data_IF_890494671497
#
_entry.id   IF_890494671497
#
_cell.length_a   1.000
_cell.length_b   1.000
_cell.length_c   1.000
_cell.angle_alpha   90.00
_cell.angle_beta   90.00
_cell.angle_gamma   90.00
#
_symmetry.space_group_name_H-M   'P 1'
#
loop_
_entity.id
_entity.type
_entity.pdbx_description
1 polymer ?
#
# COMPACT_ATOMS: atom_id res chain seq x y z
N UNK A 1 -24.70 -4.18 29.65
CA UNK A 1 -23.39 -3.43 30.02
C UNK A 1 -22.56 -4.46 29.34
N UNK A 2 -22.21 -5.47 29.00
CA UNK A 2 -21.24 -6.93 28.60
C UNK A 2 -20.94 -6.62 27.27
N UNK A 3 -21.94 -6.40 26.61
CA UNK A 3 -21.95 -6.36 24.94
C UNK A 3 -20.34 -5.42 24.24
N UNK A 4 -20.46 -3.90 25.28
CA UNK A 4 -19.30 -2.75 24.52
C UNK A 4 -17.72 -3.21 25.47
N UNK A 5 -17.77 -4.02 26.40
CA UNK A 5 -16.72 -4.76 26.85
C UNK A 5 -16.25 -5.74 26.19
N UNK A 6 -16.99 -6.62 25.55
CA UNK A 6 -16.52 -7.82 24.37
C UNK A 6 -15.95 -7.65 23.06
N UNK A 7 -16.65 -6.37 23.01
CA UNK A 7 -16.49 -5.43 21.15
C UNK A 7 -15.05 -5.25 21.34
N UNK A 8 -14.56 -3.89 22.50
CA UNK A 8 -13.06 -3.38 23.37
C UNK A 8 -12.47 -4.43 23.37
N UNK A 9 -12.80 -5.71 23.60
CA UNK A 9 -11.66 -6.67 24.06
C UNK A 9 -10.86 -7.13 22.75
N UNK A 10 -12.29 -7.57 22.39
CA UNK A 10 -12.35 -8.66 20.53
C UNK A 10 -11.31 -7.31 19.43
N UNK A 11 -11.59 -5.60 19.79
CA UNK A 11 -10.54 -5.28 18.75
C UNK A 11 -9.26 -4.99 19.27
N UNK A 12 -8.94 -4.94 20.57
CA UNK A 12 -7.51 -5.14 21.20
C UNK A 12 -6.88 -6.25 20.86
N UNK A 13 -7.65 -7.49 20.28
CA UNK A 13 -6.66 -8.47 19.94
C UNK A 13 -6.57 -8.52 18.05
N UNK A 14 -8.00 -8.18 18.10
CA UNK A 14 -7.62 -7.88 16.59
C UNK A 14 -6.25 -7.16 16.38
N UNK A 15 -5.82 -5.43 16.50
CA UNK A 15 -4.35 -4.92 16.66
C UNK A 15 -3.95 -5.59 17.18
N UNK A 16 -3.50 -6.25 18.11
CA UNK A 16 -2.07 -6.82 18.77
C UNK A 16 -2.13 -8.10 17.53
N UNK A 17 -2.88 -9.01 17.05
CA UNK A 17 -2.60 -9.60 16.12
C UNK A 17 -2.26 -9.00 15.24
N UNK A 18 -3.09 -7.98 14.24
CA UNK A 18 -2.25 -7.38 13.12
C UNK A 18 -0.95 -6.76 13.31
N UNK A 19 -0.48 -6.34 14.67
CA UNK A 19 1.18 -6.43 15.04
C UNK A 19 2.11 -6.91 15.22
N UNK A 20 1.37 -8.28 15.44
CA UNK A 20 2.43 -9.42 15.36
C UNK A 20 2.49 -9.75 14.04
N UNK A 21 2.01 -9.73 13.38
CA UNK A 21 2.09 -10.41 11.81
C UNK A 21 3.04 -8.84 11.34
N UNK A 22 2.88 -7.73 11.71
CA UNK A 22 3.93 -6.77 11.21
C UNK A 22 5.01 -7.00 11.29
N UNK A 23 5.38 -7.23 12.99
CA UNK A 23 6.54 -7.59 13.28
C UNK A 23 7.49 -9.43 12.49
N UNK A 24 6.37 -9.98 12.29
CA UNK A 24 6.48 -11.24 11.91
C UNK A 24 7.07 -11.40 10.49
N UNK A 25 6.50 -10.73 9.36
CA UNK A 25 6.67 -9.71 8.14
C UNK A 25 7.95 -9.52 7.68
N UNK A 26 8.16 -8.51 8.90
CA UNK A 26 9.67 -7.79 8.91
C UNK A 26 11.01 -9.14 9.48
N UNK A 27 10.73 -10.01 10.03
CA UNK A 27 11.54 -10.40 10.66
C UNK A 27 11.82 -11.68 9.61
N UNK A 28 10.31 -12.12 9.23
CA UNK A 28 10.82 -13.18 7.94
C UNK A 28 11.35 -12.76 6.87
N UNK A 29 11.08 -11.73 6.39
CA UNK A 29 11.48 -10.91 4.89
C UNK A 29 12.94 -10.74 5.02
N UNK A 30 13.48 -10.09 6.40
CA UNK A 30 14.70 -9.81 6.84
C UNK A 30 15.82 -11.27 7.23
N UNK A 31 14.93 -12.43 7.26
CA UNK A 31 16.14 -13.02 7.49
C UNK A 31 16.79 -14.16 6.11
N UNK A 32 15.26 -13.81 5.01
CA UNK A 32 15.17 -14.77 3.72
C UNK A 32 15.77 -14.37 2.86
N UNK A 33 16.22 -12.83 2.97
CA UNK A 33 16.88 -11.79 1.73
C UNK A 33 18.30 -12.44 1.55
N UNK A 34 19.07 -11.82 0.41
CA UNK A 34 20.11 -11.30 0.10
C UNK A 34 20.02 -10.22 -0.63
N UNK A 35 21.35 -9.39 -0.62
CA UNK A 35 21.49 -8.04 -1.22
C UNK A 35 21.33 -8.77 -3.14
N UNK A 36 20.84 -7.92 -3.91
CA UNK A 36 20.93 -7.96 -5.31
C UNK A 36 22.15 -7.48 -5.63
N UNK A 37 22.59 -7.80 -7.26
CA UNK A 37 23.33 -7.72 -7.86
C UNK A 37 23.73 -6.03 -7.61
N UNK A 38 25.31 -5.96 -7.94
CA UNK A 38 25.34 -4.08 -8.64
C UNK A 38 24.44 -3.82 -9.52
N UNK A 39 24.61 -4.46 -10.74
CA UNK A 39 23.54 -3.85 -11.75
C UNK A 39 22.22 -3.37 -11.39
N UNK A 40 21.50 -4.45 -10.80
CA UNK A 40 20.12 -4.16 -10.11
C UNK A 40 20.22 -2.78 -9.23
N UNK A 41 20.98 -2.86 -8.36
CA UNK A 41 20.87 -2.04 -7.06
C UNK A 41 21.24 -0.43 -7.76
N UNK A 42 22.20 -0.43 -8.80
CA UNK A 42 22.52 0.94 -9.70
C UNK A 42 21.48 1.47 -10.36
N UNK A 43 20.19 0.54 -10.90
CA UNK A 43 19.21 0.79 -11.45
C UNK A 43 18.13 1.45 -10.63
N UNK A 44 18.35 0.95 -9.49
CA UNK A 44 17.14 1.40 -8.49
C UNK A 44 17.60 2.90 -7.67
N UNK A 45 19.40 3.20 -7.77
CA UNK A 45 19.83 3.90 -7.38
C UNK A 45 19.48 4.95 -8.33
N UNK A 46 19.81 4.83 -9.34
CA UNK A 46 19.35 5.85 -10.61
C UNK A 46 17.50 6.35 -10.62
N UNK A 47 17.06 5.49 -10.34
CA UNK A 47 15.70 5.46 -10.58
C UNK A 47 15.13 6.25 -9.24
N UNK A 48 15.88 5.99 -8.10
CA UNK A 48 15.46 6.52 -6.65
C UNK A 48 15.78 8.14 -6.77
N UNK A 49 16.87 8.18 -7.45
CA UNK A 49 17.67 10.22 -7.74
C UNK A 49 16.16 10.60 -8.78
N UNK A 50 15.64 9.81 -10.11
CA UNK A 50 15.01 10.06 -10.72
C UNK A 50 13.83 10.61 -10.23
N UNK A 51 13.17 9.77 -9.27
CA UNK A 51 11.82 10.08 -8.48
C UNK A 51 12.26 11.29 -7.33
N UNK A 52 13.21 11.27 -7.18
CA UNK A 52 13.32 12.09 -5.71
C UNK A 52 13.17 11.28 -4.34
N UNK A 53 13.51 9.97 -4.34
CA UNK A 53 12.82 8.89 -3.07
C UNK A 53 14.24 8.62 -2.53
N UNK A 54 14.13 8.01 -1.49
CA UNK A 54 15.45 7.86 -0.31
C UNK A 54 16.15 6.46 -1.39
N UNK A 55 17.96 6.88 -1.62
CA UNK A 55 17.81 5.42 -1.75
C UNK A 55 17.86 4.44 -1.16
N UNK A 56 17.48 2.96 -1.49
CA UNK A 56 17.61 1.79 -0.81
C UNK A 56 18.03 0.45 -1.14
N UNK A 57 18.42 -0.30 -0.21
CA UNK A 57 18.85 -1.49 -0.53
C UNK A 57 17.83 -2.14 -1.41
N UNK A 58 18.38 -3.01 -2.51
CA UNK A 58 17.48 -3.96 -3.04
C UNK A 58 17.63 -5.32 -2.85
N UNK A 59 16.74 -6.36 -2.01
CA UNK A 59 17.14 -7.70 -1.76
C UNK A 59 16.07 -8.77 -2.67
N UNK A 60 17.24 -9.47 -3.30
CA UNK A 60 16.64 -10.54 -3.51
C UNK A 60 16.05 -11.79 -2.59
N UNK A 61 14.84 -12.68 -3.13
CA UNK A 61 14.72 -14.02 -2.28
C UNK A 61 14.65 -15.10 -3.19
N UNK A 62 15.25 -15.70 -2.73
CA UNK A 62 14.89 -17.41 -3.56
C UNK A 62 13.24 -17.65 -3.91
N UNK A 63 12.73 -17.43 -4.90
CA UNK A 63 11.50 -17.57 -4.88
C UNK A 63 10.89 -17.88 -6.37
N UNK A 64 10.45 -18.67 -7.20
CA UNK A 64 10.13 -19.51 -7.91
C UNK A 64 8.72 -19.05 -8.12
N UNK A 65 8.12 -17.60 -7.61
CA UNK A 65 7.33 -17.18 -7.94
C UNK A 65 6.95 -15.75 -8.52
N UNK A 66 6.42 -14.65 -8.46
CA UNK A 66 6.43 -13.53 -9.00
C UNK A 66 6.38 -12.84 -7.56
N UNK A 67 7.26 -11.82 -7.04
CA UNK A 67 7.36 -11.69 -5.72
C UNK A 67 8.15 -10.02 -5.68
N UNK A 68 7.19 -8.30 -5.95
CA UNK A 68 7.85 -7.43 -5.70
C UNK A 68 7.55 -6.90 -4.50
N UNK A 69 8.37 -6.65 -3.89
CA UNK A 69 7.37 -5.64 -2.27
C UNK A 69 8.46 -4.95 -1.70
N UNK A 70 8.07 -3.59 -1.43
CA UNK A 70 8.01 -2.96 -0.49
C UNK A 70 8.22 -2.87 0.81
N UNK A 71 9.05 -3.38 2.03
CA UNK A 71 8.88 -3.14 3.37
C UNK A 71 9.74 -2.89 4.20
N UNK A 72 9.76 -2.47 5.16
CA UNK A 72 10.15 -2.15 6.39
C UNK A 72 9.81 -0.67 7.07
N UNK A 73 10.20 -0.69 8.72
CA UNK A 73 9.39 0.11 9.05
C UNK A 73 9.94 1.57 9.36
N UNK A 74 11.49 1.77 9.81
CA UNK A 74 12.22 2.38 9.93
C UNK A 74 13.30 3.02 8.61
N UNK A 75 13.66 2.15 7.59
CA UNK A 75 14.43 2.06 6.56
C UNK A 75 13.71 1.17 5.68
N UNK A 76 12.98 1.48 4.44
CA UNK A 76 12.57 1.13 3.67
C UNK A 76 13.55 0.26 2.66
N UNK A 77 13.05 -1.01 2.67
CA UNK A 77 13.98 -2.04 1.54
C UNK A 77 13.24 -2.63 0.66
N UNK A 78 13.55 -3.13 -0.54
CA UNK A 78 12.71 -3.24 -1.77
C UNK A 78 13.21 -4.86 -1.51
N UNK A 79 12.30 -5.74 -1.76
CA UNK A 79 12.36 -7.16 -1.83
C UNK A 79 11.85 -7.52 -3.57
N UNK A 80 12.58 -8.52 -4.07
CA UNK A 80 12.22 -8.84 -5.20
C UNK A 80 12.56 -10.75 -5.06
N UNK A 81 12.02 -11.09 -6.29
CA UNK A 81 11.59 -12.78 -5.89
C UNK A 81 12.93 -13.10 -6.88
N UNK A 82 13.53 -14.15 -7.28
CA UNK A 82 14.47 -14.24 -8.52
C UNK A 82 14.00 -14.75 -9.49
N UNK A 83 12.73 -14.99 -9.88
CA UNK A 83 11.22 -15.14 -10.53
C UNK A 83 11.43 -13.79 -11.36
N UNK A 84 11.33 -12.50 -10.61
CA UNK A 84 11.36 -11.59 -11.49
C UNK A 84 12.61 -11.20 -12.27
N UNK A 85 13.88 -11.14 -11.52
CA UNK A 85 15.05 -11.29 -12.08
C UNK A 85 15.09 -12.12 -13.43
N UNK A 86 14.46 -13.25 -13.49
CA UNK A 86 14.91 -14.22 -14.71
C UNK A 86 13.94 -13.93 -15.77
N UNK A 87 12.66 -13.79 -15.69
CA UNK A 87 11.21 -13.00 -16.34
C UNK A 87 10.99 -12.05 -17.00
N UNK A 88 11.23 -11.02 -16.67
CA UNK A 88 11.69 -9.63 -16.85
C UNK A 88 12.62 -8.81 -17.59
N UNK A 89 12.34 -8.39 -18.29
CA UNK A 89 13.53 -7.81 -19.37
C UNK A 89 14.09 -6.16 -18.29
N UNK A 90 14.67 -6.18 -18.83
CA UNK A 90 15.52 -4.67 -18.50
C UNK A 90 14.27 -3.25 -18.24
N UNK A 91 13.81 -3.27 -19.60
CA UNK A 91 12.74 -2.04 -19.13
C UNK A 91 11.39 -2.60 -18.66
N UNK A 92 10.95 -3.55 -18.22
CA UNK A 92 10.15 -4.09 -17.52
C UNK A 92 10.44 -4.22 -15.85
N UNK A 93 12.01 -4.66 -15.80
CA UNK A 93 12.02 -4.83 -14.20
C UNK A 93 12.69 -3.74 -13.80
N UNK A 94 13.26 -2.19 -14.94
CA UNK A 94 13.45 -1.06 -14.34
C UNK A 94 12.23 -0.41 -14.20
N UNK A 95 10.60 -0.63 -14.41
CA UNK A 95 9.65 -0.36 -14.01
C UNK A 95 8.81 -0.76 -13.09
N UNK A 96 9.18 -2.11 -13.03
CA UNK A 96 8.98 -2.28 -11.34
C UNK A 96 9.70 -2.08 -10.56
N UNK A 97 10.76 -1.42 -10.56
CA UNK A 97 11.31 -0.96 -9.64
C UNK A 97 11.28 0.50 -9.14
N UNK A 98 10.78 1.32 -10.09
CA UNK A 98 10.31 2.19 -10.38
C UNK A 98 9.19 2.50 -9.35
N UNK A 99 7.89 1.48 -9.69
CA UNK A 99 7.17 1.74 -9.00
C UNK A 99 7.50 1.24 -7.45
N UNK A 100 7.69 0.28 -7.26
CA UNK A 100 8.15 -0.14 -5.96
C UNK A 100 8.97 1.13 -4.98
N UNK A 101 9.72 1.89 -5.99
CA UNK A 101 10.43 2.97 -5.29
C UNK A 101 9.57 4.41 -5.29
N UNK A 102 8.18 4.74 -5.29
CA UNK A 102 7.40 5.12 -5.28
C UNK A 102 6.41 4.70 -4.59
N UNK A 103 6.05 3.43 -3.49
CA UNK A 103 6.03 3.31 -2.61
C UNK A 103 6.75 4.04 -1.88
N UNK A 104 7.87 3.91 -1.91
CA UNK A 104 8.77 4.59 -0.49
C UNK A 104 8.75 6.06 -0.51
N UNK A 105 8.50 6.94 -1.75
CA UNK A 105 9.18 8.04 -1.71
C UNK A 105 7.62 8.41 -1.10
N UNK A 106 6.24 8.17 -1.53
CA UNK A 106 4.77 8.18 -0.81
C UNK A 106 5.04 7.77 0.40
N UNK A 107 6.11 7.07 1.25
CA UNK A 107 5.78 6.56 2.28
C UNK A 107 4.73 5.55 2.47
N UNK A 108 4.25 4.49 1.81
CA UNK A 108 2.85 4.22 1.76
C UNK A 108 3.32 3.02 2.59
N UNK A 109 3.91 2.20 2.90
CA UNK A 109 4.45 0.99 3.64
C UNK A 109 3.83 1.64 4.85
N UNK A 110 3.77 3.02 5.50
CA UNK A 110 3.49 3.55 7.05
C UNK A 110 2.00 3.03 6.71
N UNK A 111 1.48 3.86 5.85
CA UNK A 111 0.25 3.99 5.70
C UNK A 111 -0.41 3.01 5.33
N UNK A 112 -0.30 1.81 5.11
CA UNK A 112 -0.76 0.52 4.82
C UNK A 112 -0.48 -0.33 6.20
N UNK A 113 0.43 -0.01 6.90
CA UNK A 113 0.67 -0.81 8.17
C UNK A 113 -0.52 0.08 9.16
N UNK A 114 -0.64 1.12 9.04
CA UNK A 114 -1.65 1.87 10.21
C UNK A 114 -3.11 1.35 9.40
N UNK A 115 -3.42 1.58 8.24
CA UNK A 115 -4.68 0.81 7.83
C UNK A 115 -5.31 -0.56 8.02
N UNK A 116 -4.26 -1.72 8.26
CA UNK A 116 -3.85 -2.63 8.08
C UNK A 116 -4.14 -3.34 9.59
N UNK A 117 -3.59 -2.61 10.91
CA UNK A 117 -4.10 -2.94 12.01
C UNK A 117 -5.26 -2.25 11.98
N UNK A 118 -5.70 -1.04 11.91
CA UNK A 118 -7.19 -0.31 12.03
C UNK A 118 -8.44 -1.29 11.44
N UNK A 119 -8.30 -1.84 10.14
CA UNK A 119 -8.21 -3.08 9.53
C UNK A 119 -9.18 -4.27 10.11
N UNK A 120 -7.92 -4.92 10.82
CA UNK A 120 -7.69 -6.16 11.47
C UNK A 120 -8.55 -5.91 12.80
N UNK A 121 -8.54 -4.42 13.67
CA UNK A 121 -8.96 -4.06 15.09
C UNK A 121 -10.51 -4.01 14.83
N UNK A 122 -10.90 -3.61 13.50
CA UNK A 122 -12.31 -2.99 13.49
C UNK A 122 -12.75 -4.26 12.35
N UNK A 123 -12.63 -5.11 12.03
CA UNK A 123 -13.22 -6.02 11.31
C UNK A 123 -14.29 -6.61 10.99
N UNK A 124 -15.31 -6.08 11.66
CA UNK A 124 -16.73 -6.53 11.89
C UNK A 124 -17.08 -4.84 12.04
N UNK A 125 -16.40 -4.32 11.01
CA UNK A 125 -17.35 -2.95 10.03
C UNK A 125 -17.34 -3.07 9.68
N UNK A 126 -18.02 -3.25 8.33
CA UNK A 126 -18.16 -3.23 6.62
C UNK A 126 -17.28 -2.05 5.93
N UNK A 127 -17.60 -0.75 7.11
CA UNK A 127 -16.91 0.58 6.04
C UNK A 127 -15.26 0.45 6.19
N UNK A 128 -14.52 -0.09 6.92
CA UNK A 128 -12.86 -0.44 7.17
C UNK A 128 -12.57 -0.88 6.22
N UNK A 129 -13.07 -2.62 5.50
CA UNK A 129 -13.12 -3.19 4.74
C UNK A 129 -12.50 -2.26 3.22
N UNK A 130 -13.69 -1.78 3.01
CA UNK A 130 -14.28 -0.60 1.94
C UNK A 130 -13.18 0.25 1.42
N UNK A 131 -12.65 0.65 2.76
CA UNK A 131 -11.60 2.07 3.57
C UNK A 131 -10.80 1.49 2.86
N UNK A 132 -9.95 0.26 3.19
CA UNK A 132 -8.92 -0.26 3.16
C UNK A 132 -8.85 -0.68 1.41
N UNK A 133 -9.70 -1.27 1.11
CA UNK A 133 -9.55 -1.54 -0.65
C UNK A 133 -9.31 0.03 -1.40
N UNK A 134 -10.07 0.79 -1.13
CA UNK A 134 -10.11 1.88 -1.94
C UNK A 134 -8.62 2.21 -1.85
N UNK A 135 -7.96 3.01 -0.48
CA UNK A 135 -6.45 3.07 -0.11
C UNK A 135 -5.92 2.29 -1.19
N UNK A 136 -5.74 0.98 -1.32
CA UNK A 136 -5.01 -0.07 -1.76
C UNK A 136 -5.02 0.31 -2.77
N UNK A 137 -6.27 0.99 -3.76
CA UNK A 137 -6.27 0.92 -4.91
C UNK A 137 -5.99 2.69 -5.84
N UNK A 138 -6.34 3.43 -4.65
CA UNK A 138 -5.36 4.58 -4.86
C UNK A 138 -3.84 4.71 -4.84
N UNK A 139 -3.50 3.86 -3.98
CA UNK A 139 -1.91 3.72 -3.45
C UNK A 139 -1.03 2.83 -5.22
N UNK A 140 -1.98 2.13 -5.88
CA UNK A 140 -1.23 1.43 -6.65
C UNK A 140 -1.26 2.18 -8.11
N UNK A 141 -2.33 2.68 -8.27
CA UNK A 141 -2.33 3.82 -9.14
C UNK A 141 -1.52 5.03 -9.18
N UNK A 142 -1.11 5.63 -8.15
CA UNK A 142 -0.50 6.54 -7.96
C UNK A 142 0.65 6.03 -8.07
N UNK A 143 1.46 4.99 -7.55
CA UNK A 143 2.55 4.55 -7.75
C UNK A 143 3.05 4.27 -9.32
N UNK A 144 1.83 3.74 -10.29
CA UNK A 144 1.81 3.12 -11.38
C UNK A 144 2.21 4.54 -12.28
N UNK A 145 1.84 5.71 -11.78
CA UNK A 145 1.56 6.54 -12.87
C UNK A 145 2.61 7.15 -12.21
N UNK A 146 3.49 7.93 -11.56
CA UNK A 146 4.77 8.21 -10.83
C UNK A 146 5.97 7.11 -11.82
N UNK A 147 5.78 5.65 -11.36
CA UNK A 147 6.35 4.67 -12.23
C UNK A 147 7.02 5.09 -13.83
N UNK A 148 5.47 5.20 -14.43
CA UNK A 148 5.68 6.03 -15.92
C UNK A 148 6.00 7.36 -15.81
N UNK A 149 6.11 8.00 -15.65
CA UNK A 149 6.06 9.55 -15.32
C UNK A 149 7.77 9.88 -14.97
N UNK A 150 8.64 8.85 -14.67
CA UNK A 150 10.23 8.44 -14.72
C UNK A 150 10.60 7.88 -15.76
N UNK A 151 10.26 6.23 -16.14
CA UNK A 151 10.31 5.23 -16.99
C UNK A 151 10.15 5.53 -18.21
N UNK A 152 8.77 6.36 -18.65
CA UNK A 152 8.70 6.41 -20.06
C UNK A 152 7.77 5.57 -20.66
N UNK A 153 7.88 4.23 -20.02
CA UNK A 153 7.43 2.97 -20.61
C UNK A 153 6.13 2.05 -19.66
N UNK A 154 5.11 3.22 -20.15
CA UNK A 154 3.71 2.23 -19.64
C UNK A 154 3.38 1.07 -19.70
N UNK A 155 3.70 0.74 -21.26
CA UNK A 155 3.43 -0.70 -21.50
C UNK A 155 4.94 -1.76 -21.14
N UNK A 156 5.86 -1.33 -20.30
CA UNK A 156 6.81 -2.11 -19.55
C UNK A 156 6.10 -2.26 -18.92
N UNK A 157 5.45 -1.25 -17.68
CA UNK A 157 5.02 -1.87 -16.54
C UNK A 157 3.80 -2.75 -16.79
N UNK A 158 2.53 -2.99 -17.85
CA UNK A 158 1.70 -3.78 -17.66
C UNK A 158 2.37 -4.43 -18.41
N UNK A 159 3.08 -5.08 -19.53
CA UNK A 159 4.04 -6.47 -19.53
C UNK A 159 4.16 -7.27 -18.31
N UNK A 160 4.94 -5.78 -17.42
CA UNK A 160 5.43 -6.69 -16.27
C UNK A 160 4.14 -7.35 -15.30
N UNK A 161 3.20 -6.61 -15.22
CA UNK A 161 2.14 -6.57 -14.06
C UNK A 161 1.26 -8.18 -15.01
N UNK A 162 1.23 -8.17 -16.32
CA UNK A 162 0.46 -9.19 -17.02
C UNK A 162 1.05 -10.36 -16.58
N UNK A 163 2.77 -10.73 -16.88
CA UNK A 163 3.41 -11.96 -16.88
C UNK A 163 3.79 -12.49 -15.17
N UNK A 164 3.42 -11.57 -14.57
CA UNK A 164 3.22 -11.74 -13.03
C UNK A 164 1.96 -12.28 -12.59
N UNK A 165 1.09 -11.78 -12.99
CA UNK A 165 -0.49 -12.03 -12.49
C UNK A 165 -0.76 -13.73 -13.49
N UNK A 166 -0.11 -13.75 -14.43
CA UNK A 166 -0.66 -15.04 -15.24
C UNK A 166 0.56 -16.07 -13.86
N UNK A 167 1.93 -16.00 -14.16
CA UNK A 167 2.11 -17.21 -12.59
C UNK A 167 1.57 -17.14 -11.66
N UNK A 168 1.35 -16.30 -10.89
CA UNK A 168 1.09 -16.20 -9.72
C UNK A 168 -0.45 -16.79 -9.62
N UNK A 169 -1.56 -16.17 -10.55
CA UNK A 169 -2.75 -16.87 -10.74
C UNK A 169 -2.37 -18.75 -11.23
N UNK A 170 -1.50 -19.37 -11.39
CA UNK A 170 -1.79 -20.68 -11.78
C UNK A 170 -1.40 -21.19 -10.35
N UNK A 171 -1.34 -20.45 -9.12
CA UNK A 171 -1.68 -21.24 -7.82
C UNK A 171 -3.12 -21.61 -7.22
N UNK A 172 -3.17 -23.10 -6.41
CA UNK A 172 -4.35 -23.54 -6.16
C UNK A 172 -5.06 -22.27 -4.80
N UNK A 173 -4.11 -22.04 -4.01
CA UNK A 173 -4.35 -21.24 -2.86
C UNK A 173 -4.59 -19.77 -3.38
N UNK A 174 -3.83 -18.77 -4.19
CA UNK A 174 -4.45 -17.69 -5.26
C UNK A 174 -5.62 -17.93 -5.58
N UNK A 175 -5.92 -18.44 -6.19
CA UNK A 175 -6.91 -19.08 -6.98
C UNK A 175 -8.48 -19.13 -6.37
N UNK A 176 -8.26 -20.07 -5.04
CA UNK A 176 -9.44 -19.66 -4.30
C UNK A 176 -9.43 -18.55 -3.08
N UNK A 177 -8.92 -17.64 -3.21
CA UNK A 177 -8.76 -16.15 -2.28
C UNK A 177 -8.85 -15.46 -3.12
N UNK A 178 -8.66 -15.58 -4.72
CA UNK A 178 -9.23 -14.29 -5.53
C UNK A 178 -10.76 -13.62 -4.95
N UNK A 179 -11.87 -14.11 -5.19
CA UNK A 179 -13.17 -13.67 -5.07
C UNK A 179 -13.30 -12.78 -4.20
N UNK A 180 -12.91 -12.96 -2.94
CA UNK A 180 -12.33 -11.95 -1.47
C UNK A 180 -11.47 -11.16 -1.23
N UNK A 181 -10.30 -11.39 -2.17
CA UNK A 181 -9.93 -9.86 -2.13
C UNK A 181 -9.75 -9.27 -2.95
N UNK A 182 -10.37 -9.23 -4.55
CA UNK A 182 -10.74 -8.66 -5.77
C UNK A 182 -9.14 -8.23 -6.77
N UNK A 183 -8.66 -8.52 -6.04
CA UNK A 183 -7.10 -8.85 -6.37
C UNK A 183 -6.63 -8.73 -8.47
N UNK A 184 -7.76 -10.01 -8.76
CA UNK A 184 -7.77 -9.78 -10.39
C UNK A 184 -8.61 -8.27 -10.66
N UNK A 185 -9.32 -8.26 -10.65
CA UNK A 185 -10.28 -7.01 -10.92
C UNK A 185 -8.87 -5.34 -10.79
N UNK A 186 -8.28 -5.50 -9.78
CA UNK A 186 -7.31 -4.68 -9.65
C UNK A 186 -6.17 -4.65 -10.61
N UNK A 187 -5.35 -5.49 -10.65
CA UNK A 187 -4.54 -5.55 -11.57
C UNK A 187 -5.14 -5.49 -13.18
N UNK A 188 -6.12 -6.10 -14.04
CA UNK A 188 -7.05 -6.09 -14.75
C UNK A 188 -7.12 -4.62 -15.23
N UNK A 189 -7.95 -3.65 -13.91
CA UNK A 189 -7.73 -2.32 -14.20
C UNK A 189 -6.47 -1.52 -14.13
N UNK A 190 -5.09 -1.58 -13.71
CA UNK A 190 -4.10 -1.17 -13.86
C UNK A 190 -3.35 -1.88 -14.83
N UNK A 191 -3.88 -2.58 -15.79
CA UNK A 191 -2.97 -2.92 -17.10
C UNK A 191 -3.83 -2.05 -17.84
N UNK A 192 -5.06 -2.41 -18.13
CA UNK A 192 -6.22 -1.57 -18.74
C UNK A 192 -5.42 0.33 -19.12
N UNK A 193 -5.48 0.95 -17.87
CA UNK A 193 -5.01 1.91 -17.78
C UNK A 193 -3.64 2.13 -18.55
N UNK A 194 -2.69 1.34 -18.01
CA UNK A 194 -1.33 1.34 -19.18
C UNK A 194 -1.32 0.48 -20.30
N UNK A 195 -2.59 0.49 -20.36
CA UNK A 195 -2.38 0.30 -22.51
C UNK A 195 -3.36 1.34 -23.26
N UNK A 196 -3.77 2.03 -22.38
CA UNK A 196 -4.73 3.37 -22.69
C UNK A 196 -3.58 4.45 -23.25
N UNK A 197 -2.24 4.35 -22.83
CA UNK A 197 -1.54 5.80 -23.10
C UNK A 197 -1.61 7.13 -23.23
N UNK A 198 -1.43 8.27 -23.16
CA UNK A 198 -1.00 8.95 -21.71
C UNK A 198 -1.64 10.04 -21.45
N UNK A 199 -1.94 10.51 -20.22
CA UNK A 199 -2.26 11.37 -19.60
C UNK A 199 -0.66 12.56 -19.65
N UNK A 200 -0.79 13.95 -20.04
CA UNK A 200 0.49 14.59 -19.55
C UNK A 200 0.76 14.94 -18.47
N UNK A 201 1.93 14.65 -17.85
CA UNK A 201 2.14 15.17 -16.25
C UNK A 201 1.93 16.55 -16.10
N UNK A 202 1.50 16.64 -14.64
CA UNK A 202 1.55 18.45 -14.23
C UNK A 202 1.31 19.19 -14.70
N UNK A 203 0.42 20.01 -15.10
CA UNK A 203 0.33 21.65 -15.12
C UNK A 203 0.87 21.86 -13.57
N UNK A 204 2.16 21.98 -13.30
CA UNK A 204 2.47 23.01 -12.41
C UNK A 204 2.84 23.72 -13.45
N UNK A 205 2.46 25.38 -13.37
CA UNK A 205 3.40 26.57 -14.53
C UNK A 205 4.34 26.77 -13.27
N UNK A 206 5.38 27.09 -13.75
CA UNK A 206 6.56 28.14 -13.68
C UNK A 206 6.19 28.99 -11.75
N UNK A 207 7.04 28.61 -11.44
CA UNK A 207 7.55 29.13 -9.92
C UNK A 207 8.70 28.59 -9.14
N UNK A 208 9.85 29.55 -9.54
CA UNK A 208 11.31 29.05 -8.62
C UNK A 208 11.17 28.84 -6.84
N UNK A 209 9.98 28.59 -6.67
CA UNK A 209 9.62 28.34 -5.27
C UNK A 209 10.14 27.22 -4.52
N UNK A 210 10.70 26.49 -3.45
CA UNK A 210 11.63 25.93 -2.80
C UNK A 210 9.99 24.88 -2.39
N UNK A 211 9.48 24.16 -2.87
CA UNK A 211 8.29 23.04 -2.41
C UNK A 211 8.80 22.24 -1.33
N UNK A 212 7.81 22.37 -0.27
CA UNK A 212 7.43 21.70 0.70
C UNK A 212 6.86 20.22 0.44
N UNK A 213 7.42 19.62 -0.02
CA UNK A 213 6.64 18.23 -0.81
C UNK A 213 5.88 17.14 0.55
N UNK A 214 6.35 17.66 1.26
CA UNK A 214 6.44 16.58 2.91
C UNK A 214 5.04 17.29 3.31
N UNK A 215 4.49 17.81 3.00
CA UNK A 215 3.47 18.72 3.46
C UNK A 215 2.06 18.17 2.83
N UNK A 216 1.90 18.37 1.10
CA UNK A 216 0.73 18.65 0.82
C UNK A 216 0.05 17.03 0.45
N UNK A 217 1.06 16.00 -0.08
CA UNK A 217 0.53 14.61 -0.05
C UNK A 217 0.02 13.99 1.05
N UNK A 218 0.78 13.98 2.09
CA UNK A 218 0.58 13.61 3.81
C UNK A 218 -0.39 14.64 4.24
N UNK A 219 -0.85 15.64 3.94
CA UNK A 219 -1.96 16.31 3.76
C UNK A 219 -3.34 15.79 3.74
N UNK A 220 -3.53 15.13 2.19
CA UNK A 220 -4.38 14.53 1.44
C UNK A 220 -4.78 13.49 1.62
N UNK A 221 -3.87 12.53 1.95
CA UNK A 221 -3.89 11.38 3.07
C UNK A 221 -4.22 11.26 3.99
N UNK A 222 -4.08 12.44 4.83
CA UNK A 222 -4.23 12.08 6.21
C UNK A 222 -6.03 12.94 6.23
N UNK A 223 -6.13 13.83 5.47
CA UNK A 223 -7.88 14.44 5.51
C UNK A 223 -8.40 13.52 4.76
N UNK A 224 -7.91 12.56 3.70
CA UNK A 224 -8.57 11.26 3.63
C UNK A 224 -9.02 10.44 5.03
N UNK A 225 -7.89 9.79 5.32
CA UNK A 225 -8.00 9.46 6.69
C UNK A 225 -8.47 9.58 7.65
N UNK A 226 -8.53 11.18 7.89
CA UNK A 226 -9.10 11.98 9.27
C UNK A 226 -10.71 12.39 9.04
N UNK A 227 -11.04 12.14 7.54
CA UNK A 227 -12.31 12.41 7.11
C UNK A 227 -13.48 11.36 7.49
N UNK A 228 -12.52 10.01 7.31
CA UNK A 228 -12.96 8.77 7.51
C UNK A 228 -12.88 8.25 8.89
N UNK A 229 -12.16 8.61 9.43
CA UNK A 229 -11.76 8.09 11.18
C UNK A 229 -13.34 9.20 12.06
N UNK A 230 -13.46 10.44 11.04
CA UNK A 230 -14.57 10.95 11.32
C UNK A 230 -15.95 10.15 11.35
N UNK A 231 -15.90 10.02 10.07
CA UNK A 231 -17.47 9.51 9.82
C UNK A 231 -17.63 7.59 10.01
N UNK A 232 -16.39 7.45 10.52
CA UNK A 232 -16.50 6.49 11.58
C UNK A 232 -16.99 6.79 12.91
N UNK A 233 -16.26 7.73 13.66
CA UNK A 233 -16.61 8.00 15.03
C UNK A 233 -18.41 8.61 14.90
N UNK A 234 -18.39 9.16 13.62
CA UNK A 234 -19.77 9.71 14.07
C UNK A 234 -20.69 8.08 13.57
N UNK A 235 -20.49 7.24 12.53
CA UNK A 235 -21.39 5.97 12.11
C UNK A 235 -21.16 5.15 13.81
N UNK A 236 -20.35 5.43 14.25
CA UNK A 236 -19.86 3.89 15.51
C UNK A 236 -20.59 5.53 16.75
N UNK A 237 -20.76 6.53 16.45
CA UNK A 237 -21.86 7.50 17.65
C UNK A 237 -23.02 7.34 17.04
N UNK A 238 -23.75 7.40 15.67
CA UNK A 238 -25.08 6.96 15.59
C UNK A 238 -25.30 5.72 16.26
N UNK A 239 -24.76 4.70 16.05
CA UNK A 239 -25.02 3.18 16.33
C UNK A 239 -24.83 3.23 17.86
N UNK A 240 -23.80 4.14 18.51
CA UNK A 240 -24.53 3.86 20.32
C UNK A 240 -25.39 4.83 20.95
N UNK A 241 -26.35 6.24 19.84
CA UNK A 241 -26.90 6.89 20.02
C UNK A 241 -28.86 6.13 20.00
N UNK A 242 -29.11 5.20 19.17
CA UNK A 242 -30.25 3.66 20.20
C UNK A 242 -30.06 3.55 21.66
N UNK A 243 -28.92 3.53 22.01
CA UNK A 243 -28.61 2.77 23.10
C UNK A 243 -28.18 3.71 24.24
N UNK A 244 -28.59 4.83 24.15
CA UNK A 244 -28.63 5.72 25.30
C UNK A 244 -27.56 6.52 25.94
N UNK A 245 -26.28 5.99 25.50
CA UNK A 245 -24.80 6.61 25.56
C UNK A 245 -24.13 7.70 24.93
N UNK A 246 -24.88 8.99 24.37
CA UNK A 246 -24.91 9.77 24.19
C UNK A 246 -24.03 10.96 24.98
N UNK A 247 -22.68 11.54 24.34
CA UNK A 247 -22.54 12.65 25.54
C UNK A 247 -23.30 13.43 26.05
N UNK A 248 -24.47 13.96 25.64
CA UNK A 248 -25.63 14.81 26.18
C UNK A 248 -25.90 13.71 27.74
N UNK A 249 -25.81 13.05 27.89
CA UNK A 249 -26.22 12.19 29.24
C UNK A 249 -25.18 12.77 30.35
N UNK A 250 -23.85 13.11 30.25
CA UNK A 250 -23.32 13.49 31.12
C UNK A 250 -23.10 14.89 31.76
N UNK A 251 -24.03 15.87 30.95
CA UNK A 251 -23.52 17.38 31.19
C UNK A 251 -25.48 17.45 32.09
N UNK A 252 -25.70 16.25 32.29
CA UNK A 252 -27.39 17.00 33.45
C UNK A 252 -26.78 16.52 34.58
N UNK A 253 -26.19 15.41 34.88
CA UNK A 253 -25.46 14.97 36.60
C UNK A 253 -24.47 15.78 37.20
N UNK A 254 -24.35 16.97 36.72
CA UNK A 254 -23.68 17.94 38.08
C UNK A 254 -24.34 19.43 37.75
N UNK A 255 -25.76 19.50 37.98
CA UNK A 255 -26.52 20.36 38.09
C UNK A 255 -27.64 19.90 39.27
#
# INVERSE_FOLDING_TARGET
MALPLGLGLIALGGLGLGLVRVVLLERVLGSKSLPANLEIQSVADRLAEQIGAARTSVLLCTLNRPLALTYGLRRPRILLSTWMVEHLDRGELAAVLAHELGHIDRRDYMVVWLATVLRDGFFYLPTTWAAYRQLQREKEVACDDRAVAVTQRPLALASALAKAWHDASDGPTLRMAQPFTGAAALIEMRIARLLAAPRPALDEGNGGGRFDVGGTALRAGAIGLMSLLAAEAANVAVMLAPMGCGPASLFWKLL
#
